data_IF_651132634026
#
_entry.id   IF_651132634026
#
_cell.length_a   1.000
_cell.length_b   1.000
_cell.length_c   1.000
_cell.angle_alpha   90.00
_cell.angle_beta   90.00
_cell.angle_gamma   90.00
#
_symmetry.space_group_name_H-M   'P 1'
#
loop_
_entity.id
_entity.type
_entity.pdbx_description
1 polymer ?
#
# COMPACT_ATOMS: atom_id res chain seq x y z
N UNK A 1 -3.29 25.31 -0.64
CA UNK A 1 -4.87 24.34 -0.58
C UNK A 1 -5.59 23.70 -1.05
N UNK A 2 -6.06 22.59 -0.62
CA UNK A 2 -6.58 21.78 -1.56
C UNK A 2 -7.54 22.19 -2.49
N UNK A 3 -7.65 21.76 -3.75
CA UNK A 3 -8.05 22.23 -5.01
C UNK A 3 -9.16 21.35 -5.32
N UNK A 4 -8.97 19.94 -5.60
CA UNK A 4 -9.93 18.95 -5.62
C UNK A 4 -9.24 17.45 -5.17
N UNK A 5 -10.66 17.20 -5.02
CA UNK A 5 -10.78 15.42 -4.07
C UNK A 5 -11.82 14.65 -4.74
N UNK A 6 -10.88 13.25 -4.78
CA UNK A 6 -12.07 11.88 -5.18
C UNK A 6 -11.42 11.29 -4.09
N UNK A 7 -12.19 10.11 -3.68
CA UNK A 7 -12.57 9.13 -2.41
C UNK A 7 -12.89 8.47 -2.90
N UNK A 8 -12.78 7.15 -3.62
CA UNK A 8 -13.33 5.92 -3.42
C UNK A 8 -12.85 4.82 -3.03
N UNK A 9 -14.34 3.95 -2.71
CA UNK A 9 -14.04 2.33 -2.25
C UNK A 9 -13.02 1.76 -2.91
N UNK A 10 -12.02 1.23 -2.32
CA UNK A 10 -10.77 0.84 -3.37
C UNK A 10 -11.80 -0.77 -3.61
N UNK A 11 -12.46 -1.73 -2.49
CA UNK A 11 -12.98 -2.76 -3.34
C UNK A 11 -14.29 -2.70 -1.62
N UNK A 12 -15.43 -2.98 -2.19
CA UNK A 12 -16.56 -3.73 -0.95
C UNK A 12 -16.12 -4.87 -0.16
N UNK A 13 -15.97 -4.71 0.53
CA UNK A 13 -15.90 -5.94 1.99
C UNK A 13 -17.03 -7.15 1.76
N UNK A 14 -16.78 -8.17 2.02
CA UNK A 14 -17.33 -8.92 1.61
C UNK A 14 -17.90 -9.57 -0.05
N UNK A 15 -17.71 -8.82 -0.69
CA UNK A 15 -18.30 -9.15 -1.97
C UNK A 15 -17.34 -10.30 -3.14
N UNK A 16 -16.71 -10.56 -2.33
CA UNK A 16 -15.42 -11.34 -3.53
C UNK A 16 -16.68 -13.00 -3.39
N UNK A 17 -17.30 -13.53 -4.56
CA UNK A 17 -17.84 -14.67 -3.93
C UNK A 17 -17.17 -15.99 -4.44
N UNK A 18 -15.86 -15.49 -4.82
CA UNK A 18 -14.65 -16.95 -5.39
C UNK A 18 -13.49 -16.61 -4.39
N UNK A 19 -12.35 -17.74 -5.17
CA UNK A 19 -11.18 -17.52 -4.29
C UNK A 19 -10.11 -16.97 -5.59
N UNK A 20 -10.78 -17.09 -7.00
CA UNK A 20 -10.66 -16.51 -8.10
C UNK A 20 -10.60 -15.14 -7.70
N UNK A 21 -11.78 -14.82 -7.94
CA UNK A 21 -12.16 -13.28 -7.72
C UNK A 21 -11.40 -12.68 -6.56
N UNK A 22 -11.11 -13.43 -5.30
CA UNK A 22 -10.02 -12.38 -4.52
C UNK A 22 -9.02 -12.37 -5.08
N UNK A 23 -8.38 -12.80 -5.47
CA UNK A 23 -7.07 -13.33 -6.42
C UNK A 23 -6.78 -11.84 -7.18
N UNK A 24 -7.72 -11.84 -7.81
CA UNK A 24 -7.89 -10.50 -8.60
C UNK A 24 -7.92 -9.23 -8.28
N UNK A 25 -8.88 -8.86 -7.15
CA UNK A 25 -8.56 -8.47 -6.22
C UNK A 25 -8.16 -8.01 -5.58
N UNK A 26 -7.09 -8.67 -5.11
CA UNK A 26 -5.25 -8.51 -4.54
C UNK A 26 -4.57 -7.94 -5.60
N UNK A 27 -4.76 -8.37 -6.72
CA UNK A 27 -3.79 -8.02 -7.97
C UNK A 27 -3.95 -6.64 -8.13
N UNK A 28 -5.55 -6.30 -8.48
CA UNK A 28 -5.96 -4.85 -8.74
C UNK A 28 -5.16 -3.61 -7.80
N UNK A 29 -5.36 -4.50 -6.30
CA UNK A 29 -4.50 -3.40 -5.00
C UNK A 29 -3.09 -3.33 -5.28
N UNK A 30 -2.77 -4.67 -5.47
CA UNK A 30 -1.22 -3.98 -5.99
C UNK A 30 -0.75 -3.78 -7.04
N UNK A 31 -1.62 -3.69 -8.01
CA UNK A 31 -1.60 -2.47 -9.67
C UNK A 31 -1.74 -0.62 -9.22
N UNK A 32 -2.77 -1.00 -8.00
CA UNK A 32 -3.05 0.67 -7.72
C UNK A 32 -1.92 1.10 -7.11
N UNK A 33 -1.30 0.27 -6.03
CA UNK A 33 0.26 0.43 -5.21
C UNK A 33 1.47 0.76 -5.99
N UNK A 34 1.62 0.17 -7.33
CA UNK A 34 2.59 0.27 -8.14
C UNK A 34 2.06 2.19 -8.78
N UNK A 35 0.93 1.95 -9.47
CA UNK A 35 0.36 3.37 -10.07
C UNK A 35 0.80 4.20 -8.96
N UNK A 36 0.32 4.30 -8.21
CA UNK A 36 -0.10 5.88 -6.95
C UNK A 36 1.51 6.06 -6.76
N UNK A 37 2.42 5.24 -6.31
CA UNK A 37 3.62 5.57 -6.21
C UNK A 37 4.44 6.17 -7.37
N UNK A 38 4.00 6.28 -8.44
CA UNK A 38 4.69 7.35 -9.83
C UNK A 38 3.79 8.24 -10.07
N UNK A 39 2.87 8.73 -9.34
CA UNK A 39 1.92 10.02 -8.84
C UNK A 39 2.04 10.80 -7.86
N UNK A 40 2.02 9.97 -7.11
CA UNK A 40 1.95 10.32 -5.42
C UNK A 40 3.32 11.46 -5.07
N UNK A 41 3.06 12.54 -4.97
CA UNK A 41 4.15 13.68 -5.13
C UNK A 41 4.67 14.27 -6.39
N UNK A 42 3.98 14.13 -7.61
CA UNK A 42 4.23 14.71 -8.82
C UNK A 42 3.80 16.09 -8.47
N UNK A 43 4.89 16.99 -8.89
CA UNK A 43 3.89 18.03 -9.36
C UNK A 43 3.51 18.56 -10.80
N UNK A 44 2.67 18.22 -11.17
CA UNK A 44 2.90 19.76 -12.39
C UNK A 44 2.31 20.74 -12.93
N UNK A 45 3.28 21.46 -13.62
CA UNK A 45 3.20 23.42 -14.14
C UNK A 45 1.88 23.77 -14.37
N UNK A 46 1.62 24.89 -14.05
CA UNK A 46 0.32 25.62 -14.96
C UNK A 46 0.40 25.52 -16.11
N UNK A 47 -0.48 25.24 -16.82
CA UNK A 47 -0.22 25.32 -18.45
C UNK A 47 0.30 23.87 -18.94
N UNK A 48 1.07 23.25 -18.36
CA UNK A 48 1.37 22.06 -18.63
C UNK A 48 0.37 21.03 -18.81
N UNK A 49 0.78 20.23 -19.66
CA UNK A 49 -0.42 18.66 -19.84
C UNK A 49 0.18 17.71 -19.13
N UNK A 50 -0.63 17.00 -17.96
CA UNK A 50 -0.32 15.93 -17.29
C UNK A 50 -1.05 14.51 -18.69
N UNK A 51 -0.25 13.77 -18.28
CA UNK A 51 -0.73 12.60 -18.89
C UNK A 51 -0.61 11.03 -18.47
N UNK A 52 -1.21 10.57 -17.80
CA UNK A 52 -1.57 9.40 -16.89
C UNK A 52 -0.55 8.28 -17.45
N UNK A 53 -0.34 8.19 -19.06
CA UNK A 53 0.28 7.28 -19.16
C UNK A 53 1.76 7.22 -19.29
N UNK A 54 1.58 9.04 -19.24
CA UNK A 54 3.80 9.60 -19.16
C UNK A 54 4.02 9.37 -17.98
N UNK A 55 3.09 9.26 -16.74
CA UNK A 55 3.49 8.73 -15.39
C UNK A 55 3.59 7.54 -15.41
N UNK A 56 2.78 6.69 -15.49
CA UNK A 56 2.41 5.21 -15.13
C UNK A 56 3.35 4.79 -15.84
N UNK A 57 3.64 4.90 -17.22
CA UNK A 57 4.07 4.23 -18.51
C UNK A 57 3.33 2.92 -18.49
N UNK A 58 4.13 1.99 -19.31
CA UNK A 58 3.19 0.37 -19.72
C UNK A 58 3.10 -0.57 -18.38
N UNK A 59 2.13 -1.39 -18.41
CA UNK A 59 2.34 -2.05 -17.04
C UNK A 59 2.67 -2.81 -17.67
N UNK A 60 3.26 -3.91 -16.63
CA UNK A 60 3.65 -4.97 -16.89
C UNK A 60 4.62 -5.72 -16.22
N UNK A 61 5.32 -6.74 -16.20
CA UNK A 61 5.39 -7.85 -14.70
C UNK A 61 6.59 -7.27 -13.98
N UNK A 62 7.69 -7.22 -15.01
CA UNK A 62 8.55 -6.74 -14.78
C UNK A 62 8.71 -5.47 -14.09
N UNK A 63 7.85 -4.55 -13.92
CA UNK A 63 7.41 -3.40 -13.22
C UNK A 63 6.84 -3.53 -12.41
N UNK A 64 6.56 -4.82 -11.75
CA UNK A 64 5.78 -5.63 -10.64
C UNK A 64 4.12 -5.03 -10.58
N UNK A 65 3.64 -5.01 -11.94
CA UNK A 65 2.28 -4.97 -12.11
C UNK A 65 1.49 -6.51 -12.38
N UNK A 66 0.29 -7.17 -11.52
CA UNK A 66 0.43 -8.37 -11.72
C UNK A 66 -1.47 -8.68 -12.25
N UNK A 67 -1.51 -9.75 -13.10
CA UNK A 67 -2.79 -10.11 -13.14
C UNK A 67 -3.87 -9.47 -11.88
N UNK A 68 -4.81 -8.50 -12.23
CA UNK A 68 -5.68 -8.51 -11.71
C UNK A 68 -6.86 -7.58 -12.09
N UNK A 69 -8.04 -8.01 -11.42
CA UNK A 69 -9.44 -7.64 -11.90
C UNK A 69 -9.84 -5.91 -13.41
N UNK A 70 -9.94 -6.68 -14.36
CA UNK A 70 -10.22 -5.26 -15.48
C UNK A 70 -11.26 -5.76 -15.91
N UNK A 71 -12.44 -4.97 -16.05
CA UNK A 71 -13.99 -4.47 -16.67
C UNK A 71 -13.94 -4.73 -18.07
N UNK A 72 -14.25 -5.76 -18.65
CA UNK A 72 -13.86 -5.44 -20.39
C UNK A 72 -15.38 -5.92 -20.54
N UNK A 73 -16.12 -4.93 -21.40
CA UNK A 73 -17.59 -5.33 -22.24
C UNK A 73 -18.30 -6.18 -21.19
N UNK A 74 -18.75 -5.21 -19.65
CA UNK A 74 -19.42 -5.43 -19.08
C UNK A 74 -19.15 -7.06 -18.47
N UNK A 75 -17.85 -7.66 -18.55
CA UNK A 75 -17.13 -8.71 -17.93
C UNK A 75 -16.58 -8.50 -17.43
N UNK A 76 -16.02 -9.20 -15.83
CA UNK A 76 -14.44 -9.51 -15.38
C UNK A 76 -13.52 -10.00 -15.94
N UNK A 77 -12.41 -9.60 -16.28
CA UNK A 77 -11.24 -10.36 -16.97
C UNK A 77 -10.04 -10.37 -16.27
N UNK A 78 -9.53 -11.48 -15.76
CA UNK A 78 -7.72 -10.93 -15.53
C UNK A 78 -6.92 -10.66 -16.65
N UNK A 79 -6.31 -8.88 -16.15
CA UNK A 79 -5.42 -8.68 -16.84
C UNK A 79 -4.65 -7.77 -16.29
N UNK A 80 -3.48 -8.00 -16.78
CA UNK A 80 -2.11 -7.11 -16.30
C UNK A 80 -2.45 -5.77 -16.13
N UNK A 81 -1.92 -5.22 -15.21
CA UNK A 81 -2.68 -3.87 -14.68
C UNK A 81 -4.42 -3.57 -14.72
N UNK A 82 -4.39 -4.78 -14.42
CA UNK A 82 -5.93 -4.94 -14.15
C UNK A 82 -6.96 -3.58 -12.88
N UNK A 83 -7.19 -2.87 -13.39
CA UNK A 83 -8.03 -2.30 -12.20
C UNK A 83 -7.11 -0.56 -12.09
N UNK A 84 -6.24 -0.30 -12.78
CA UNK A 84 -6.15 1.06 -13.76
C UNK A 84 -7.21 2.25 -13.84
N UNK A 85 -7.91 1.71 -14.39
CA UNK A 85 -8.93 2.37 -14.77
C UNK A 85 -9.79 3.19 -13.46
N UNK A 86 -9.98 2.55 -12.49
CA UNK A 86 -10.02 3.10 -11.29
C UNK A 86 -9.66 4.40 -10.82
N UNK A 87 -8.20 4.10 -10.67
CA UNK A 87 -7.08 5.34 -10.73
C UNK A 87 -7.43 6.58 -11.67
N UNK A 88 -7.44 6.21 -12.94
CA UNK A 88 -7.70 7.63 -13.96
C UNK A 88 -9.14 8.15 -13.62
N UNK A 89 -10.18 7.13 -13.20
CA UNK A 89 -11.40 7.85 -12.67
C UNK A 89 -11.19 8.57 -11.48
N UNK A 90 -10.88 8.44 -10.56
CA UNK A 90 -10.63 9.14 -9.64
C UNK A 90 -9.74 10.65 -9.76
N UNK A 91 -8.22 10.58 -10.52
CA UNK A 91 -7.80 11.52 -11.18
C UNK A 91 -8.46 12.41 -11.83
N UNK A 92 -9.21 11.70 -12.71
CA UNK A 92 -10.44 12.86 -13.53
C UNK A 92 -11.46 13.87 -12.90
N UNK A 93 -12.26 12.68 -12.10
CA UNK A 93 -13.10 13.56 -10.71
C UNK A 93 -12.41 14.69 -10.23
N UNK A 94 -11.00 14.50 -9.31
CA UNK A 94 -10.77 15.17 -8.89
C UNK A 94 -10.58 16.55 -9.72
N UNK A 95 -10.15 16.40 -10.64
CA UNK A 95 -9.51 17.18 -12.08
C UNK A 95 -11.06 18.25 -12.16
N UNK A 96 -12.09 17.84 -12.50
CA UNK A 96 -12.92 18.21 -12.44
C UNK A 96 -13.58 19.01 -11.11
N UNK A 97 -13.26 18.77 -10.54
CA UNK A 97 -13.58 19.34 -8.64
C UNK A 97 -12.45 20.27 -8.71
N UNK A 98 -11.25 20.55 -9.44
CA UNK A 98 -10.30 21.46 -9.15
C UNK A 98 -10.62 22.64 -10.56
N UNK A 99 -11.36 22.31 -11.26
CA UNK A 99 -11.85 23.14 -12.54
C UNK A 99 -10.19 23.50 -13.52
N UNK A 100 -9.65 22.10 -13.91
CA UNK A 100 -8.53 21.83 -14.55
C UNK A 100 -9.34 21.47 -15.68
N UNK A 101 -8.79 22.12 -16.99
CA UNK A 101 -9.04 21.84 -18.24
C UNK A 101 -8.97 20.40 -18.99
N UNK A 102 -9.64 19.44 -19.41
CA UNK A 102 -9.63 17.62 -19.94
C UNK A 102 -9.42 18.02 -20.96
N UNK A 103 -8.06 17.87 -21.48
CA UNK A 103 -7.24 17.28 -22.68
C UNK A 103 -7.77 16.38 -23.74
N UNK A 104 -8.06 15.37 -23.06
CA UNK A 104 -8.13 13.83 -23.14
C UNK A 104 -8.95 13.29 -22.34
N UNK A 105 -9.71 12.89 -22.67
CA UNK A 105 -10.90 11.97 -21.65
C UNK A 105 -11.70 10.78 -23.01
N UNK A 106 -11.58 9.58 -22.83
CA UNK A 106 -12.47 8.73 -22.77
C UNK A 106 -13.94 8.01 -22.30
N UNK A 107 -14.89 7.97 -22.39
CA UNK A 107 -15.80 7.61 -21.10
C UNK A 107 -15.25 5.88 -21.38
N UNK A 108 -16.04 5.12 -19.86
CA UNK A 108 -16.07 3.33 -20.72
C UNK A 108 -17.65 3.52 -21.14
N UNK A 109 -17.42 2.22 -22.11
CA UNK A 109 -18.56 2.03 -22.57
C UNK A 109 -19.68 1.10 -21.70
N UNK A 110 -19.31 0.38 -20.88
CA UNK A 110 -20.16 0.42 -19.82
C UNK A 110 -20.05 0.79 -18.41
N UNK A 111 -21.21 1.32 -17.83
CA UNK A 111 -22.14 1.72 -16.68
C UNK A 111 -21.80 1.15 -15.65
N UNK A 112 -21.49 1.02 -14.64
CA UNK A 112 -21.66 0.19 -13.34
C UNK A 112 -22.41 1.00 -12.62
N UNK A 113 -23.38 0.58 -12.16
CA UNK A 113 -24.42 1.47 -11.32
C UNK A 113 -23.70 1.45 -10.16
N UNK A 114 -23.72 3.14 -9.48
CA UNK A 114 -22.99 3.66 -8.61
C UNK A 114 -21.65 3.83 -8.49
N UNK A 115 -21.13 3.38 -9.75
CA UNK A 115 -19.81 3.95 -10.07
C UNK A 115 -19.61 5.37 -10.52
N UNK A 116 -18.38 6.05 -10.46
CA UNK A 116 -18.55 7.75 -11.01
C UNK A 116 -19.06 7.61 -12.60
N UNK A 117 -19.06 6.69 -13.12
CA UNK A 117 -19.53 6.42 -14.80
C UNK A 117 -20.66 6.96 -15.12
N UNK A 118 -21.64 6.31 -13.74
CA UNK A 118 -22.53 6.63 -13.77
C UNK A 118 -23.33 7.97 -13.84
N UNK A 119 -22.45 9.01 -13.36
CA UNK A 119 -22.71 10.35 -12.99
C UNK A 119 -21.12 11.38 -14.36
N UNK A 120 -21.38 10.43 -15.35
CA UNK A 120 -20.27 11.18 -16.62
C UNK A 120 -18.53 11.32 -16.03
N UNK A 121 -18.53 10.81 -14.67
CA UNK A 121 -16.86 11.03 -14.10
C UNK A 121 -16.15 9.45 -14.50
N UNK A 122 -16.31 9.04 -15.55
CA UNK A 122 -15.16 8.00 -15.43
C UNK A 122 -14.48 8.84 -16.86
N UNK A 123 -13.28 8.77 -16.78
CA UNK A 123 -11.99 8.24 -17.88
C UNK A 123 -11.29 6.94 -18.00
N UNK A 124 -11.63 5.87 -19.32
CA UNK A 124 -11.13 4.62 -19.36
C UNK A 124 -9.44 5.08 -20.05
N UNK A 125 -8.86 4.26 -19.53
CA UNK A 125 -7.36 4.18 -20.34
C UNK A 125 -6.52 3.03 -20.70
N UNK A 126 -6.38 3.04 -22.08
CA UNK A 126 -5.18 1.80 -22.08
C UNK A 126 -4.05 2.03 -22.92
N UNK A 127 -3.09 1.54 -22.58
CA UNK A 127 -1.49 1.66 -23.52
C UNK A 127 -1.65 1.11 -24.51
N UNK A 128 -1.28 2.26 -25.66
CA UNK A 128 -0.30 3.62 -25.80
C UNK A 128 -1.61 4.42 -26.60
N UNK A 129 -2.88 3.82 -26.11
CA UNK A 129 -3.88 4.69 -27.26
C UNK A 129 -4.87 5.23 -26.52
N UNK A 130 -5.17 5.12 -25.45
CA UNK A 130 -6.39 6.42 -24.51
C UNK A 130 -5.58 6.10 -23.52
N UNK A 131 -5.73 7.73 -23.08
CA UNK A 131 -5.29 8.26 -22.36
C UNK A 131 -5.67 8.96 -21.36
N UNK A 132 -5.19 9.64 -20.33
CA UNK A 132 -6.68 10.57 -19.60
C UNK A 132 -5.23 11.89 -19.26
N UNK A 133 -5.72 12.64 -20.03
CA UNK A 133 -4.73 14.23 -20.38
C UNK A 133 -5.56 15.37 -19.05
N UNK A 134 -5.03 16.21 -18.53
CA UNK A 134 -5.72 17.59 -17.98
C UNK A 134 -4.43 18.38 -17.96
N UNK A 135 -5.09 19.88 -18.13
CA UNK A 135 -3.91 20.74 -17.94
C UNK A 135 -4.87 21.95 -16.82
N UNK A 136 -4.18 22.13 -15.40
CA UNK A 136 -4.47 22.59 -14.64
C UNK A 136 -3.56 24.06 -14.81
N UNK A 137 -4.33 25.38 -14.52
CA UNK A 137 -3.93 26.80 -14.46
C UNK A 137 -2.83 27.45 -13.85
N UNK A 138 -2.26 26.56 -12.70
CA UNK A 138 -1.31 26.32 -12.01
C UNK A 138 -0.55 25.35 -11.55
N UNK A 139 0.41 25.98 -10.88
CA UNK A 139 1.17 24.31 -10.18
C UNK A 139 0.97 23.74 -9.24
N UNK A 140 0.35 22.33 -9.68
CA UNK A 140 -0.40 21.49 -8.54
C UNK A 140 0.51 19.75 -8.31
N UNK A 141 0.56 19.93 -6.71
CA UNK A 141 0.80 18.81 -6.84
C UNK A 141 -0.16 17.55 -6.58
N UNK A 142 0.14 16.38 -6.93
CA UNK A 142 -0.86 15.23 -6.76
C UNK A 142 -0.49 14.43 -5.27
N UNK A 143 -1.40 14.27 -4.66
CA UNK A 143 -1.48 13.31 -3.53
C UNK A 143 -2.09 11.95 -3.88
N UNK A 144 -1.82 10.86 -3.83
CA UNK A 144 -2.83 9.97 -4.22
C UNK A 144 -2.19 8.84 -3.29
N UNK A 145 -3.00 7.92 -2.48
CA UNK A 145 -2.69 6.76 -1.78
C UNK A 145 -3.42 5.97 -1.78
N UNK A 146 -3.00 4.83 -1.28
CA UNK A 146 -4.21 3.52 -1.71
C UNK A 146 -3.69 3.28 0.19
N UNK A 147 -5.44 3.34 1.18
CA UNK A 147 -5.70 3.40 2.49
C UNK A 147 -6.34 1.89 2.21
N UNK A 148 -5.96 1.37 3.52
CA UNK A 148 -7.30 -0.24 3.63
C UNK A 148 -8.31 -0.35 2.87
N UNK A 149 -9.02 0.53 2.97
CA UNK A 149 -10.43 0.46 2.14
C UNK A 149 -10.81 1.97 0.95
N UNK A 150 -9.69 2.78 0.68
CA UNK A 150 -9.86 3.54 0.10
C UNK A 150 -8.83 3.97 -1.23
N UNK A 151 -9.35 4.65 -2.20
CA UNK A 151 -8.00 5.01 -3.44
C UNK A 151 -8.46 6.07 -2.95
N UNK A 152 -7.74 7.68 -2.64
CA UNK A 152 -7.67 8.85 -2.76
C UNK A 152 -7.38 9.39 -3.54
N UNK A 153 -7.42 10.18 -4.38
CA UNK A 153 -6.87 11.58 -4.82
C UNK A 153 -7.02 12.88 -4.75
N UNK A 154 -5.93 13.30 -4.31
CA UNK A 154 -6.11 15.05 -3.98
C UNK A 154 -5.18 15.99 -5.02
N UNK A 155 -5.52 17.26 -5.45
CA UNK A 155 -4.32 18.33 -5.66
C UNK A 155 -4.61 19.33 -4.85
N UNK A 156 -3.35 19.39 -4.86
CA UNK A 156 -2.79 20.94 -3.99
C UNK A 156 -2.15 21.34 -4.40
N UNK A 157 -2.13 23.16 -4.56
CA UNK A 157 -1.99 23.97 -5.06
C UNK A 157 -2.52 25.37 -4.37
N UNK A 158 -2.12 26.16 -5.69
CA UNK A 158 -2.74 28.16 -5.07
C UNK A 158 -4.50 28.02 -6.28
N UNK A 159 -5.55 28.54 -5.76
CA UNK A 159 -6.72 28.76 -6.45
C UNK A 159 -6.24 29.99 -7.05
N UNK A 160 -6.85 29.96 -7.92
CA UNK A 160 -7.01 31.09 -8.75
C UNK A 160 -8.61 31.30 -8.37
N UNK A 161 -8.59 33.02 -8.52
CA UNK A 161 -9.91 33.63 -8.47
C UNK A 161 -10.54 33.32 -9.64
N UNK A 162 -11.91 32.85 -9.97
CA UNK A 162 -13.08 33.13 -10.97
C UNK A 162 -12.86 31.96 -11.75
N UNK A 163 -11.95 30.94 -11.57
CA UNK A 163 -12.16 29.72 -12.30
C UNK A 163 -13.50 28.53 -11.84
N UNK A 164 -15.02 28.52 -12.05
CA UNK A 164 -16.14 28.02 -11.78
C UNK A 164 -15.62 26.12 -12.08
N UNK A 165 -16.20 25.77 -10.80
CA UNK A 165 -16.10 23.86 -11.11
C UNK A 165 -17.03 23.71 -12.37
N UNK A 166 -15.67 22.95 -13.47
CA UNK A 166 -16.42 22.47 -14.57
C UNK A 166 -17.25 21.12 -14.22
N UNK A 167 -18.55 21.48 -14.66
CA UNK A 167 -19.90 20.58 -14.39
C UNK A 167 -19.45 19.29 -14.82
N UNK A 168 -19.36 18.33 -14.20
CA UNK A 168 -18.98 16.87 -15.46
C UNK A 168 -20.42 16.87 -16.61
N UNK A 169 -20.12 16.11 -18.18
CA UNK A 169 -20.67 16.30 -18.97
C UNK A 169 -22.35 15.17 -18.36
N UNK A 170 -23.58 15.76 -18.22
CA UNK A 170 -24.38 14.66 -18.16
C UNK A 170 -24.83 13.73 -18.60
N UNK A 171 -24.73 12.19 -18.24
CA UNK A 171 -24.72 10.86 -19.19
C UNK A 171 -26.37 10.91 -18.86
N UNK A 172 -27.41 10.63 -19.87
CA UNK A 172 -28.28 9.83 -20.25
C UNK A 172 -28.05 8.28 -19.78
N UNK A 173 -27.95 7.53 -18.38
CA UNK A 173 -27.90 6.47 -18.45
C UNK A 173 -29.46 5.92 -18.89
N UNK A 174 -28.79 5.56 -20.26
CA UNK A 174 -30.15 4.75 -20.96
C UNK A 174 -29.34 3.45 -19.90
N UNK A 175 -30.71 2.61 -19.54
CA UNK A 175 -30.38 1.55 -18.48
C UNK A 175 -30.58 0.33 -19.59
N UNK A 176 -28.91 0.00 -19.52
CA UNK A 176 -28.96 -1.25 -20.38
C UNK A 176 -29.04 -1.80 -19.64
N UNK A 177 -29.94 -3.19 -19.77
CA UNK A 177 -30.64 -3.61 -19.10
C UNK A 177 -29.77 -4.83 -18.41
N UNK A 178 -30.50 -4.88 -17.70
CA UNK A 178 -29.78 -5.91 -16.09
C UNK A 178 -29.23 -6.68 -16.83
N UNK A 179 -28.13 -6.50 -17.15
CA UNK A 179 -26.78 -8.36 -16.74
C UNK A 179 -27.38 -8.35 -15.27
N UNK A 180 -27.29 -9.57 -14.83
CA UNK A 180 -26.55 -9.79 -13.56
C UNK A 180 -25.04 -9.41 -12.91
N UNK A 181 -25.15 -8.93 -12.04
CA UNK A 181 -24.26 -8.02 -11.83
C UNK A 181 -22.63 -8.53 -12.39
N UNK A 182 -22.17 -8.01 -13.51
CA UNK A 182 -21.10 -9.57 -14.29
C UNK A 182 -19.63 -9.10 -14.43
N UNK A 183 -19.86 -10.06 -12.72
CA UNK A 183 -18.64 -10.93 -12.89
C UNK A 183 -18.88 -12.12 -13.65
N UNK A 184 -17.27 -12.46 -14.16
CA UNK A 184 -17.41 -14.31 -14.82
C UNK A 184 -17.24 -15.63 -13.53
N UNK A 185 -17.70 -14.88 -12.97
CA UNK A 185 -17.60 -16.25 -11.45
C UNK A 185 -18.88 -16.32 -11.18
N UNK A 186 -19.99 -15.39 -11.35
CA UNK A 186 -21.16 -15.47 -10.67
C UNK A 186 -22.57 -15.41 -12.06
N UNK A 187 -21.79 -15.42 -13.11
CA UNK A 187 -22.99 -15.35 -14.04
C UNK A 187 -22.87 -16.50 -14.57
N UNK A 188 -22.61 -17.88 -13.75
CA UNK A 188 -23.28 -19.33 -13.87
C UNK A 188 -22.50 -19.91 -15.21
N UNK A 189 -22.13 -19.04 -16.60
CA UNK A 189 -21.93 -19.42 -17.89
C UNK A 189 -20.38 -20.03 -17.78
N UNK A 190 -20.07 -21.51 -17.68
CA UNK A 190 -18.95 -21.46 -17.05
C UNK A 190 -17.77 -22.21 -18.93
N UNK A 191 -18.67 -22.54 -19.73
CA UNK A 191 -18.31 -22.70 -20.77
C UNK A 191 -17.34 -21.09 -21.77
N UNK A 192 -17.84 -20.36 -20.61
CA UNK A 192 -17.19 -19.03 -21.94
C UNK A 192 -15.73 -19.27 -21.65
N UNK A 193 -15.27 -18.91 -22.61
CA UNK A 193 -13.96 -18.75 -22.85
C UNK A 193 -13.13 -17.92 -21.85
N UNK A 194 -13.79 -16.71 -21.33
CA UNK A 194 -13.08 -15.78 -20.14
C UNK A 194 -13.73 -16.69 -18.94
N UNK A 195 -14.25 -17.36 -18.57
CA UNK A 195 -14.78 -18.30 -18.03
C UNK A 195 -13.63 -19.28 -17.33
N UNK A 196 -12.99 -19.35 -17.98
CA UNK A 196 -12.00 -20.30 -18.07
C UNK A 196 -10.67 -20.02 -18.08
N UNK A 197 -10.52 -18.52 -18.23
CA UNK A 197 -9.12 -17.69 -17.57
C UNK A 197 -9.20 -17.48 -16.23
N UNK A 198 -10.35 -17.92 -15.29
CA UNK A 198 -10.66 -17.81 -14.06
C UNK A 198 -10.51 -18.97 -13.48
N UNK A 199 -10.61 -20.11 -14.25
CA UNK A 199 -10.27 -21.15 -13.52
C UNK A 199 -8.89 -21.80 -13.52
N UNK A 200 -7.97 -21.18 -14.56
CA UNK A 200 -6.72 -21.30 -14.14
C UNK A 200 -5.72 -20.94 -13.08
N UNK A 201 -6.04 -19.69 -12.25
CA UNK A 201 -5.78 -19.46 -10.98
C UNK A 201 -6.10 -19.99 -9.55
N UNK A 202 -5.89 -20.88 -9.19
CA UNK A 202 -5.73 -21.35 -7.76
C UNK A 202 -5.54 -20.07 -6.77
N UNK A 203 -6.03 -19.44 -6.08
CA UNK A 203 -6.04 -18.48 -5.07
C UNK A 203 -4.57 -19.14 -4.08
N UNK A 204 -3.93 -18.30 -3.94
CA UNK A 204 -2.58 -18.66 -2.54
C UNK A 204 -3.84 -18.09 -1.29
N UNK A 205 -3.75 -19.12 -0.46
CA UNK A 205 -4.08 -18.30 0.76
C UNK A 205 -3.72 -17.01 1.04
N UNK A 206 -5.13 -16.14 1.98
CA UNK A 206 -4.17 -14.94 2.18
C UNK A 206 -3.65 -15.00 3.15
N UNK A 207 -2.27 -13.84 3.32
CA UNK A 207 -1.08 -14.41 3.66
C UNK A 207 -0.48 -13.10 4.55
N UNK A 208 0.29 -13.25 6.45
CA UNK A 208 0.50 -12.71 6.92
C UNK A 208 1.90 -12.66 6.92
N UNK A 209 2.39 -11.26 6.61
CA UNK A 209 3.85 -11.40 6.89
C UNK A 209 4.53 -10.61 8.27
N UNK A 210 5.90 -11.32 8.40
CA UNK A 210 6.22 -10.74 10.12
C UNK A 210 7.91 -10.33 9.53
N UNK A 211 7.52 -8.71 9.59
CA UNK A 211 9.31 -8.02 9.43
C UNK A 211 9.56 -7.72 10.69
N UNK A 212 10.71 -8.72 11.26
CA UNK A 212 11.30 -9.01 12.65
C UNK A 212 12.76 -8.74 12.98
N UNK A 213 12.85 -7.99 13.84
CA UNK A 213 14.44 -7.69 14.00
C UNK A 213 15.16 -8.43 15.12
N UNK A 214 15.62 -7.79 16.53
CA UNK A 214 16.14 -8.31 16.92
C UNK A 214 14.61 -9.18 18.41
N UNK A 215 15.19 -10.10 18.43
CA UNK A 215 14.29 -11.04 19.34
C UNK A 215 13.76 -10.54 20.68
N UNK A 216 12.55 -10.76 21.01
CA UNK A 216 12.12 -10.05 22.01
C UNK A 216 11.29 -11.54 22.87
N UNK A 217 11.34 -12.35 23.54
CA UNK A 217 9.96 -13.13 24.29
C UNK A 217 8.72 -13.38 24.45
N UNK A 218 8.19 -11.57 24.86
CA UNK A 218 7.12 -11.53 24.80
C UNK A 218 6.21 -11.12 23.30
N UNK A 219 7.35 -10.62 22.24
CA UNK A 219 7.33 -10.38 20.82
C UNK A 219 6.80 -11.97 20.16
N UNK A 220 7.75 -12.74 20.61
CA UNK A 220 7.77 -14.01 20.07
C UNK A 220 6.77 -15.07 20.46
N UNK A 221 6.42 -14.70 21.56
CA UNK A 221 4.60 -15.17 22.26
C UNK A 221 3.71 -14.97 21.34
N UNK A 222 3.71 -13.67 20.92
CA UNK A 222 2.79 -12.56 20.26
C UNK A 222 2.89 -13.28 18.88
N UNK A 223 3.59 -13.40 18.13
CA UNK A 223 3.90 -14.05 16.58
C UNK A 223 3.55 -15.08 16.90
N UNK A 224 3.37 -15.94 17.69
CA UNK A 224 2.80 -17.13 18.34
C UNK A 224 1.90 -17.78 17.92
N UNK A 225 1.35 -17.10 18.59
CA UNK A 225 -0.36 -16.87 18.35
C UNK A 225 -0.77 -17.02 17.28
N UNK A 226 -0.74 -16.03 16.19
CA UNK A 226 -1.19 -15.79 15.15
C UNK A 226 -0.16 -16.14 13.74
N UNK A 227 0.82 -16.44 13.75
CA UNK A 227 1.15 -16.81 12.55
C UNK A 227 1.10 -18.12 12.33
N UNK A 228 0.77 -18.20 11.07
CA UNK A 228 0.53 -19.52 10.07
C UNK A 228 1.10 -20.44 9.66
N UNK A 229 0.51 -21.94 8.85
CA UNK A 229 1.92 -22.02 7.90
C UNK A 229 2.12 -21.65 6.25
N UNK A 230 0.97 -21.16 6.16
CA UNK A 230 1.57 -20.32 4.62
C UNK A 230 2.09 -19.01 4.86
N UNK A 231 2.06 -18.29 6.15
CA UNK A 231 2.39 -16.84 6.32
C UNK A 231 3.94 -16.91 6.14
N UNK A 232 4.68 -15.54 6.07
CA UNK A 232 6.02 -14.91 6.13
C UNK A 232 6.99 -14.34 7.16
N UNK A 233 7.68 -15.24 7.59
CA UNK A 233 8.68 -14.57 8.07
C UNK A 233 9.98 -13.78 7.48
N UNK A 234 10.16 -12.49 7.99
CA UNK A 234 11.25 -11.92 7.46
C UNK A 234 11.81 -10.90 8.39
N UNK A 235 13.33 -12.59 8.60
CA UNK A 235 13.79 -12.29 9.58
C UNK A 235 16.06 -11.24 9.09
N UNK A 236 16.51 -10.74 9.90
CA UNK A 236 17.77 -10.39 10.15
C UNK A 236 18.80 -11.87 9.50
N UNK A 237 18.76 -12.88 10.08
CA UNK A 237 18.81 -14.26 10.66
C UNK A 237 18.29 -14.99 11.31
N UNK A 238 18.16 -15.98 10.83
CA UNK A 238 17.73 -17.12 11.46
C UNK A 238 18.44 -17.59 12.93
N UNK A 239 18.34 -16.85 13.69
CA UNK A 239 19.02 -17.21 14.95
C UNK A 239 18.69 -18.88 15.79
N UNK A 240 17.93 -19.22 15.24
CA UNK A 240 17.26 -20.85 16.06
C UNK A 240 18.46 -21.64 15.16
N UNK A 241 18.70 -21.90 13.67
CA UNK A 241 19.69 -22.56 13.21
C UNK A 241 20.84 -22.06 13.47
N UNK A 242 21.20 -21.18 14.07
CA UNK A 242 22.64 -20.89 13.87
C UNK A 242 23.21 -20.33 14.84
N UNK A 243 22.34 -20.32 15.73
CA UNK A 243 22.96 -20.30 17.56
C UNK A 243 23.17 -18.89 18.29
N UNK A 244 22.55 -17.93 17.29
CA UNK A 244 22.38 -16.54 17.72
C UNK A 244 21.37 -15.82 18.71
N UNK A 245 21.41 -16.05 20.16
CA UNK A 245 20.17 -15.57 21.06
C UNK A 245 19.51 -14.04 20.16
N UNK A 246 20.17 -12.93 19.80
CA UNK A 246 19.66 -12.34 19.79
C UNK A 246 18.36 -11.92 18.05
N UNK A 247 18.54 -13.29 17.93
CA UNK A 247 17.78 -13.39 16.36
C UNK A 247 16.87 -14.77 16.75
N UNK A 248 16.83 -15.60 17.41
CA UNK A 248 15.73 -16.26 18.09
C UNK A 248 14.61 -16.67 17.57
N UNK A 249 14.11 -15.78 16.85
CA UNK A 249 12.98 -16.23 16.77
C UNK A 249 12.13 -17.58 16.01
N UNK A 250 10.93 -18.28 16.31
CA UNK A 250 10.35 -19.51 16.49
C UNK A 250 9.92 -19.66 14.95
N UNK A 251 11.29 -20.19 14.10
CA UNK A 251 10.70 -20.05 12.53
C UNK A 251 10.43 -21.85 11.89
N UNK A 252 9.80 -22.36 13.16
CA UNK A 252 8.71 -23.78 13.21
C UNK A 252 7.47 -23.62 12.40
N UNK A 253 7.10 -22.72 12.73
CA UNK A 253 5.72 -22.22 12.56
C UNK A 253 5.46 -22.02 11.27
N UNK A 254 6.25 -21.29 10.46
CA UNK A 254 5.59 -21.39 8.89
C UNK A 254 6.72 -21.74 7.76
N UNK A 255 6.29 -22.24 6.77
CA UNK A 255 6.82 -22.50 5.75
C UNK A 255 8.12 -21.94 5.15
N UNK A 256 7.72 -20.26 5.16
CA UNK A 256 8.55 -19.49 4.32
C UNK A 256 9.13 -18.69 5.32
N UNK A 257 10.58 -18.72 5.41
CA UNK A 257 11.14 -17.88 6.08
C UNK A 257 12.64 -16.88 5.28
N UNK A 258 12.55 -15.90 5.02
CA UNK A 258 13.31 -14.84 4.47
C UNK A 258 14.17 -14.48 5.16
N UNK A 259 15.85 -14.35 4.31
CA UNK A 259 16.95 -13.43 5.23
C UNK A 259 17.54 -12.87 4.78
N UNK A 260 18.35 -12.04 5.93
CA UNK A 260 19.24 -10.91 4.88
C UNK A 260 20.56 -10.90 5.94
N UNK A 261 21.02 -11.89 5.52
CA UNK A 261 22.48 -11.97 6.52
C UNK A 261 23.39 -11.26 5.86
N UNK A 262 23.86 -11.09 4.82
CA UNK A 262 24.56 -9.95 4.32
C UNK A 262 24.39 -8.80 5.17
N UNK A 263 23.27 -8.56 4.92
CA UNK A 263 22.86 -6.42 5.16
C UNK A 263 23.61 -6.83 6.97
N UNK A 264 22.68 -8.00 7.85
CA UNK A 264 23.02 -8.23 9.11
C UNK A 264 24.31 -7.98 9.46
N UNK A 265 24.89 -9.20 9.22
CA UNK A 265 26.88 -8.73 9.17
C UNK A 265 27.34 -7.63 9.09
N UNK A 266 27.36 -6.40 7.79
CA UNK A 266 27.30 -5.10 7.88
C UNK A 266 26.84 -4.57 8.59
N UNK A 267 25.50 -4.32 8.73
CA UNK A 267 25.09 -3.67 9.99
C UNK A 267 25.85 -4.17 11.14
N UNK A 268 26.19 -4.94 11.89
CA UNK A 268 26.68 -5.49 13.06
C UNK A 268 28.30 -4.87 13.02
N UNK A 269 28.72 -5.27 11.93
CA UNK A 269 30.63 -4.47 11.77
C UNK A 269 30.80 -2.89 12.12
N UNK A 270 29.61 -2.51 11.07
CA UNK A 270 29.31 -0.96 10.95
C UNK A 270 29.41 -0.40 12.32
N UNK A 271 28.42 -0.52 12.91
CA UNK A 271 27.85 -0.58 13.95
C UNK A 271 28.69 -0.54 15.26
N UNK A 272 29.54 -1.71 15.48
CA UNK A 272 30.81 -1.67 16.52
C UNK A 272 31.87 -0.78 16.00
N UNK A 273 32.15 -0.52 14.65
CA UNK A 273 32.82 0.42 14.45
C UNK A 273 32.71 2.00 15.47
N UNK A 274 31.34 2.01 15.23
CA UNK A 274 30.75 3.48 16.08
C UNK A 274 30.76 3.47 17.40
N UNK A 275 31.27 2.17 18.04
CA UNK A 275 30.54 1.81 19.79
C UNK A 275 30.77 3.47 20.53
N UNK A 276 31.82 3.92 20.41
CA UNK A 276 32.09 5.09 21.05
C UNK A 276 30.85 6.30 21.02
N UNK A 277 30.72 6.50 19.73
CA UNK A 277 30.06 7.65 19.05
C UNK A 277 29.02 7.65 18.67
N UNK A 278 27.99 7.92 20.04
CA UNK A 278 26.59 7.28 19.92
C UNK A 278 25.56 7.70 18.99
N UNK A 279 25.75 9.80 18.96
CA UNK A 279 24.92 10.14 17.37
C UNK A 279 25.00 9.54 16.18
N UNK A 280 26.50 9.18 16.02
CA UNK A 280 26.76 8.71 15.12
C UNK A 280 26.06 7.36 14.35
N UNK A 281 26.46 6.54 15.75
CA UNK A 281 25.89 4.90 15.61
C UNK A 281 24.34 5.20 15.99
N UNK A 282 23.65 5.85 16.20
CA UNK A 282 22.22 5.84 15.75
C UNK A 282 21.62 6.31 14.43
N UNK A 283 22.61 7.51 13.94
CA UNK A 283 21.93 7.59 12.53
C UNK A 283 22.66 6.00 11.71
N UNK A 284 23.34 6.01 12.11
CA UNK A 284 23.77 4.60 11.48
C UNK A 284 22.83 3.44 11.18
N UNK A 285 22.37 3.04 12.71
CA UNK A 285 20.96 2.28 13.11
C UNK A 285 19.95 2.40 12.39
N UNK A 286 19.26 3.61 12.59
CA UNK A 286 18.32 4.00 11.00
C UNK A 286 18.70 4.10 10.27
N UNK A 287 19.68 4.09 9.14
CA UNK A 287 19.85 4.02 8.00
C UNK A 287 19.47 2.58 7.68
N UNK A 288 20.46 2.02 8.32
CA UNK A 288 19.97 0.31 8.16
C UNK A 288 18.66 -0.58 8.32
N UNK A 289 18.01 0.11 9.67
CA UNK A 289 16.73 0.10 9.47
C UNK A 289 15.81 -0.05 8.70
N UNK A 290 16.25 1.50 7.46
CA UNK A 290 15.30 1.70 6.69
C UNK A 290 15.29 0.68 5.42
N UNK A 291 16.89 0.41 5.18
CA UNK A 291 17.61 -0.40 4.39
C UNK A 291 17.17 -1.87 4.30
N UNK A 292 16.57 -2.35 5.57
CA UNK A 292 16.04 -3.59 5.87
C UNK A 292 15.05 -3.92 5.66
N UNK A 293 14.17 -2.54 5.98
CA UNK A 293 12.49 -2.68 5.86
C UNK A 293 12.48 -2.36 4.45
N UNK A 294 13.39 -1.68 3.74
CA UNK A 294 12.88 -1.85 2.00
C UNK A 294 13.22 -2.95 1.26
N UNK A 295 13.98 -3.54 1.90
CA UNK A 295 14.63 -5.15 1.29
C UNK A 295 13.14 -5.99 1.57
N UNK A 296 12.78 -6.36 2.88
CA UNK A 296 11.66 -7.09 3.05
C UNK A 296 10.87 -6.66 2.42
N UNK A 297 10.21 -5.52 1.99
CA UNK A 297 8.64 -4.61 1.76
C UNK A 297 8.90 -5.38 0.22
N UNK A 298 9.76 -5.02 -0.17
CA UNK A 298 10.36 -5.36 -1.53
C UNK A 298 10.32 -6.63 -1.84
N UNK A 299 10.01 -7.71 -1.29
CA UNK A 299 9.43 -9.38 -1.45
C UNK A 299 7.98 -9.55 -0.88
N UNK A 300 7.61 -8.45 -0.66
CA UNK A 300 6.53 -8.90 0.21
C UNK A 300 5.42 -9.08 -1.12
N UNK A 301 4.65 -10.53 -1.42
CA UNK A 301 4.11 -10.82 -2.11
C UNK A 301 2.40 -10.18 -2.13
N UNK A 302 1.45 -9.84 -3.24
CA UNK A 302 0.81 -9.06 -3.35
C UNK A 302 -0.43 -9.70 -2.45
N UNK A 303 -0.51 -10.97 -2.12
CA UNK A 303 -1.83 -11.95 -1.38
C UNK A 303 -1.00 -12.15 0.28
N UNK A 304 -0.18 -11.22 0.64
CA UNK A 304 -0.07 -10.92 1.47
C UNK A 304 -0.88 -9.65 2.47
N UNK A 305 -1.84 -9.20 2.72
CA UNK A 305 -3.19 -8.50 3.27
C UNK A 305 -2.80 -7.97 4.83
N UNK A 306 -1.97 -8.94 5.78
CA UNK A 306 -1.63 -8.23 7.11
C UNK A 306 0.06 -8.12 7.09
N UNK A 307 0.37 -6.84 7.84
CA UNK A 307 1.89 -7.17 8.54
C UNK A 307 1.62 -6.80 9.37
N UNK A 308 2.93 -7.91 10.36
CA UNK A 308 3.41 -7.43 11.85
C UNK A 308 4.88 -6.79 11.32
N UNK A 309 4.95 -5.18 11.31
CA UNK A 309 6.27 -4.58 11.94
C UNK A 309 6.54 -4.23 13.00
N UNK A 310 8.54 -4.49 13.15
CA UNK A 310 9.11 -3.88 14.07
C UNK A 310 8.97 -2.37 13.61
N UNK A 311 9.17 -1.56 14.92
CA UNK A 311 9.01 0.20 14.90
C UNK A 311 9.68 1.08 13.56
N UNK A 312 11.09 0.55 13.91
CA UNK A 312 12.23 0.92 13.33
C UNK A 312 12.42 0.72 11.83
N UNK A 313 11.24 -0.19 11.35
CA UNK A 313 11.20 -0.10 9.92
C UNK A 313 9.60 -0.06 9.13
N UNK A 314 8.50 0.08 10.28
CA UNK A 314 7.56 1.10 9.69
C UNK A 314 7.83 2.06 8.63
N UNK A 315 8.79 3.17 8.30
CA UNK A 315 8.89 4.64 7.92
C UNK A 315 9.61 3.85 6.38
N UNK A 316 10.60 3.03 6.56
CA UNK A 316 10.40 2.87 5.27
C UNK A 316 9.23 2.12 4.08
N UNK A 317 8.94 1.10 4.95
CA UNK A 317 7.63 0.58 4.46
C UNK A 317 6.17 1.71 4.06
N UNK A 318 6.05 2.49 5.04
CA UNK A 318 5.04 3.47 4.62
C UNK A 318 5.63 4.82 3.64
N UNK A 319 7.05 4.91 3.08
CA UNK A 319 7.45 5.95 2.19
C UNK A 319 7.43 5.37 1.29
N UNK A 320 7.46 3.50 1.12
CA UNK A 320 7.99 3.00 0.15
C UNK A 320 6.60 2.49 -0.41
N UNK A 321 5.57 2.91 0.18
CA UNK A 321 4.52 2.90 -0.42
C UNK A 321 3.82 0.89 -0.17
N UNK A 322 4.68 0.12 0.40
CA UNK A 322 4.47 -1.00 0.68
C UNK A 322 2.66 -1.39 1.79
N UNK A 323 2.70 -0.89 2.48
CA UNK A 323 1.28 -0.41 3.00
C UNK A 323 0.11 -0.81 2.78
N UNK A 324 -0.39 -0.16 1.35
CA UNK A 324 -1.52 0.33 0.79
C UNK A 324 -2.21 -0.56 0.60
N UNK A 325 -3.35 -0.52 1.37
CA UNK A 325 -4.67 -1.68 0.93
C UNK A 325 -3.92 -2.70 2.11
N UNK A 326 -3.23 -2.74 2.53
CA UNK A 326 -2.70 -4.02 3.57
C UNK A 326 -3.11 -3.29 5.07
N UNK A 327 -3.78 -4.35 5.87
CA UNK A 327 -3.41 -4.04 7.57
C UNK A 327 -2.58 -4.37 7.77
N UNK A 328 -2.13 -3.44 9.30
CA UNK A 328 -0.48 -3.77 10.13
C UNK A 328 -0.60 -3.97 11.58
N UNK A 329 0.36 -4.39 12.21
CA UNK A 329 0.49 -4.46 13.41
C UNK A 329 1.75 -3.85 13.70
N UNK A 330 2.22 -2.59 14.85
CA UNK A 330 3.45 -2.45 15.22
C UNK A 330 4.00 -2.77 16.29
N UNK A 331 5.25 -3.83 16.48
CA UNK A 331 6.00 -4.01 17.43
C UNK A 331 6.54 -3.06 18.14
N UNK A 332 6.08 -2.05 18.61
CA UNK A 332 6.55 -0.85 19.76
C UNK A 332 7.85 -1.33 20.52
N UNK A 333 9.07 -0.80 20.04
CA UNK A 333 10.64 -1.43 20.84
C UNK A 333 10.28 -0.51 21.81
N UNK A 334 9.79 -0.65 23.58
CA UNK A 334 10.01 -0.02 24.26
C UNK A 334 8.23 -0.47 25.11
N UNK A 335 8.64 0.15 26.76
CA UNK A 335 7.43 -0.31 26.85
C UNK A 335 6.11 1.11 26.54
N UNK A 336 5.23 0.82 26.37
CA UNK A 336 4.61 2.02 26.16
C UNK A 336 4.37 3.47 27.34
N UNK A 337 4.30 4.60 27.11
CA UNK A 337 4.52 5.58 28.06
C UNK A 337 3.87 5.49 29.12
N UNK A 338 2.54 5.51 29.53
CA UNK A 338 2.45 5.21 30.35
C UNK A 338 2.55 4.04 31.42
N UNK A 339 3.62 3.22 30.96
CA UNK A 339 4.43 1.57 31.87
C UNK A 339 5.83 2.77 32.41
N UNK A 340 5.93 2.96 31.38
CA UNK A 340 7.43 4.12 31.57
C UNK A 340 6.93 4.76 33.03
N UNK A 341 6.06 6.00 32.59
CA UNK A 341 5.59 6.77 33.39
C UNK A 341 5.13 5.80 35.00
N UNK A 342 4.38 4.93 34.65
CA UNK A 342 3.96 3.93 36.20
C UNK A 342 5.47 3.62 36.73
N UNK A 343 6.55 2.99 36.10
CA UNK A 343 7.59 2.99 36.78
C UNK A 343 7.98 4.07 36.94
N UNK A 344 7.93 5.15 36.59
CA UNK A 344 9.54 6.27 37.09
C UNK A 344 8.37 6.75 37.83
N UNK A 345 7.33 6.81 38.18
CA UNK A 345 6.33 7.36 39.49
C UNK A 345 6.48 6.18 40.96
N UNK A 346 6.53 5.07 40.56
CA UNK A 346 6.89 3.76 41.21
C UNK A 346 8.19 4.56 41.98
N UNK A 347 9.53 4.60 41.31
CA UNK A 347 10.79 5.01 41.81
C UNK A 347 10.65 5.65 42.35
N UNK A 348 10.10 7.44 42.11
CA UNK A 348 10.04 8.45 42.64
C UNK A 348 9.79 8.53 43.78
N UNK A 349 9.04 7.66 44.13
CA UNK A 349 8.34 7.64 45.73
C UNK A 349 9.23 7.10 47.09
N UNK A 350 10.31 6.98 46.41
CA UNK A 350 11.89 6.39 47.17
C UNK A 350 12.77 7.33 47.36
N UNK A 351 12.85 8.41 46.37
CA UNK A 351 14.34 8.72 46.37
C UNK A 351 14.01 10.55 46.71
N UNK A 352 15.17 11.35 47.42
CA UNK A 352 15.51 12.86 47.58
C UNK A 352 15.80 13.30 46.11
N UNK A 353 15.75 14.48 46.18
CA UNK A 353 15.29 15.01 44.99
C UNK A 353 16.49 15.18 44.15
N UNK A 354 17.84 15.49 45.14
CA UNK A 354 19.00 15.11 44.32
C UNK A 354 19.89 13.74 43.61
N UNK A 355 18.59 12.69 43.56
CA UNK A 355 19.35 11.71 42.52
C UNK A 355 18.57 11.00 41.21
N UNK A 356 17.46 12.05 40.59
CA UNK A 356 16.49 11.90 39.89
C UNK A 356 16.61 12.12 38.19
N UNK A 357 17.67 12.54 38.23
CA UNK A 357 18.65 12.93 37.08
C UNK A 357 19.43 11.28 36.26
N UNK A 358 19.94 10.93 37.11
CA UNK A 358 20.92 9.66 37.41
C UNK A 358 20.12 8.42 37.08
N UNK A 359 18.73 8.45 37.61
CA UNK A 359 17.71 7.21 37.34
C UNK A 359 16.79 7.24 36.21
N UNK A 360 16.38 8.56 35.87
CA UNK A 360 16.15 9.22 34.29
C UNK A 360 16.60 8.40 33.64
N UNK A 361 17.78 8.31 33.22
CA UNK A 361 19.29 7.98 32.38
C UNK A 361 19.23 6.28 32.74
N UNK A 362 18.78 5.86 33.77
CA UNK A 362 18.69 4.24 34.29
C UNK A 362 17.44 3.41 34.22
N UNK A 363 16.14 4.29 34.30
CA UNK A 363 15.20 3.58 33.68
C UNK A 363 14.68 3.83 32.08
N UNK A 364 15.17 4.31 31.58
CA UNK A 364 15.19 4.75 29.92
C UNK A 364 16.16 3.30 29.12
N UNK A 365 16.90 2.77 29.65
CA UNK A 365 17.73 1.82 29.04
C UNK A 365 16.83 0.46 29.84
#
# INVERSE_FOLDING_TARGET
MLLGESIGVLWPRGRDTSSAERRLTLGKIQNLRVAVRRLDGVVVPGGETFSFWKQVGRATARRGFVEGRELREGCIVPSVGGGLCQLSNALYDAALRAGFEIVERHPHTMVVPGSLAAVGRDATVFWNYVDLRFRPHSAVRIEATVGTDSLTVRFWGRRRSGTPAVAAPARDVAAVGSHPSGDCATCGVEQCFRHAALRRGTAAPERSAFLLDAYWPEYDAYVARIVGPDDIMALPLDGMRRGFAKYRWDTSRTGTVHENVLLTVLRSYQSRRLAEHGAERQRLLLRWAQRMGERFAARLPYDVTHVVVMQHMLPALWTGGFLGGRTFDVLMTGLPLRELQRRLERRMRFIPRAGRWAIFAATMR
#
